data_IF_149531871626
#
_entry.id   IF_149531871626
#
_cell.length_a   1.000
_cell.length_b   1.000
_cell.length_c   1.000
_cell.angle_alpha   90.00
_cell.angle_beta   90.00
_cell.angle_gamma   90.00
#
_symmetry.space_group_name_H-M   'P 1'
#
loop_
_entity.id
_entity.type
_entity.pdbx_description
1 polymer ?
#
# COMPACT_ATOMS: atom_id res chain seq x y z
N UNK A 1 2.14 -18.41 13.27
CA UNK A 1 3.21 -17.70 13.74
C UNK A 1 2.99 -16.60 12.73
N UNK A 2 3.13 -15.37 12.78
CA UNK A 2 3.20 -13.93 12.21
C UNK A 2 4.92 -13.94 12.27
N UNK A 3 5.51 -14.03 10.84
CA UNK A 3 6.63 -14.41 10.58
C UNK A 3 7.39 -12.08 10.79
N UNK A 4 7.54 -11.31 11.50
CA UNK A 4 7.62 -10.60 11.40
C UNK A 4 8.87 -10.13 11.00
N UNK A 5 9.62 -9.28 10.02
CA UNK A 5 10.95 -9.34 9.75
C UNK A 5 11.43 -7.41 9.83
N UNK A 6 12.81 -7.60 10.17
CA UNK A 6 13.24 -6.17 11.55
C UNK A 6 12.14 -5.30 11.65
N UNK A 7 12.58 -3.73 11.25
CA UNK A 7 11.41 -2.97 11.32
C UNK A 7 9.47 -2.73 11.29
N UNK A 8 9.40 -4.03 11.03
CA UNK A 8 7.83 -4.21 10.40
C UNK A 8 6.90 -4.15 12.13
N UNK A 9 7.40 -4.47 13.15
CA UNK A 9 6.97 -4.14 14.59
C UNK A 9 6.67 -3.02 14.67
N UNK A 10 6.61 -1.73 13.81
CA UNK A 10 6.05 -0.51 13.71
C UNK A 10 4.55 -0.71 13.41
N UNK A 11 4.49 -1.76 11.92
CA UNK A 11 2.88 -1.73 11.78
C UNK A 11 2.24 -3.08 12.21
N UNK A 12 2.75 -3.95 13.23
CA UNK A 12 1.73 -4.85 13.79
C UNK A 12 0.31 -4.25 13.72
N UNK A 13 -0.10 -2.76 14.19
CA UNK A 13 -1.48 -2.52 14.08
C UNK A 13 -2.34 -2.83 12.67
N UNK A 14 -2.01 -1.91 11.68
CA UNK A 14 -2.07 -1.92 10.43
C UNK A 14 -1.70 -3.66 9.85
N UNK A 15 -0.78 -4.11 10.21
CA UNK A 15 -1.00 -5.58 9.23
C UNK A 15 -1.97 -6.49 10.24
N UNK A 16 -2.58 -6.25 11.13
CA UNK A 16 -3.58 -7.10 12.15
C UNK A 16 -4.92 -6.84 12.03
N UNK A 17 -5.27 -5.46 11.59
CA UNK A 17 -6.77 -4.78 11.20
C UNK A 17 -6.53 -5.46 9.60
N UNK A 18 -5.43 -5.77 8.97
CA UNK A 18 -6.15 -6.65 7.49
C UNK A 18 -6.14 -7.75 7.48
N UNK A 19 -5.87 -8.56 9.05
CA UNK A 19 -5.96 -10.04 9.38
C UNK A 19 -7.69 -10.03 10.12
N UNK A 20 -8.06 -9.43 10.44
CA UNK A 20 -9.48 -9.00 10.96
C UNK A 20 -9.40 -9.45 12.67
N UNK A 21 -8.16 -8.98 13.09
CA UNK A 21 -7.94 -9.33 14.74
C UNK A 21 -8.67 -8.33 15.08
N UNK A 22 -9.68 -8.59 15.90
CA UNK A 22 -10.55 -7.57 17.05
C UNK A 22 -9.03 -6.45 18.08
N UNK A 23 -9.44 -5.27 18.20
CA UNK A 23 -8.17 -4.75 18.84
C UNK A 23 -9.42 -3.60 19.87
N UNK A 24 -9.06 -3.73 20.77
CA UNK A 24 -9.56 -2.50 22.18
C UNK A 24 -8.55 -1.42 22.04
N UNK A 25 -8.91 -0.30 22.19
CA UNK A 25 -7.84 0.56 22.54
C UNK A 25 -8.22 0.89 24.28
N UNK A 26 -6.90 0.72 25.17
CA UNK A 26 -6.86 1.06 26.77
C UNK A 26 -6.84 2.35 26.80
N UNK A 27 -8.08 3.21 27.52
CA UNK A 27 -7.42 4.16 27.53
C UNK A 27 -5.89 4.76 29.08
N UNK A 28 -4.84 5.13 28.45
CA UNK A 28 -4.17 5.30 29.61
C UNK A 28 -4.14 6.67 30.08
N UNK A 29 -3.83 7.13 31.21
CA UNK A 29 -3.76 8.73 31.85
C UNK A 29 -2.40 9.33 31.28
N UNK A 30 -2.46 10.11 30.05
CA UNK A 30 -1.27 11.10 29.76
C UNK A 30 -1.57 12.22 30.70
N UNK A 31 0.20 12.29 31.52
CA UNK A 31 0.02 13.43 32.15
C UNK A 31 1.15 14.20 31.83
N UNK A 32 0.94 15.62 31.57
CA UNK A 32 1.96 16.13 30.51
C UNK A 32 3.48 16.59 31.31
N UNK A 33 4.29 16.19 30.76
CA UNK A 33 5.60 16.45 30.25
C UNK A 33 6.07 17.65 31.41
N UNK A 34 6.66 17.79 32.56
CA UNK A 34 7.43 18.86 33.61
C UNK A 34 8.47 19.25 33.33
N UNK A 35 9.54 18.36 32.54
CA UNK A 35 10.64 18.70 32.43
C UNK A 35 11.11 18.02 31.28
N UNK A 36 12.40 18.73 30.15
CA UNK A 36 13.02 18.06 29.47
C UNK A 36 12.19 18.75 27.75
N UNK A 37 13.46 19.03 26.85
CA UNK A 37 12.78 18.35 25.37
C UNK A 37 12.39 18.03 25.02
N UNK A 38 11.71 17.97 23.84
CA UNK A 38 10.60 17.17 23.22
C UNK A 38 12.27 16.74 22.51
N UNK A 39 12.06 15.18 22.52
CA UNK A 39 13.11 14.87 21.41
C UNK A 39 12.34 14.46 19.89
N UNK A 40 11.37 15.00 19.52
CA UNK A 40 10.66 14.75 18.36
C UNK A 40 11.09 15.90 17.29
N UNK A 41 12.33 15.71 16.82
CA UNK A 41 13.07 16.54 15.83
C UNK A 41 11.79 16.48 14.59
N UNK A 42 12.40 17.29 13.62
CA UNK A 42 11.62 17.63 12.59
C UNK A 42 11.92 16.25 11.33
N UNK A 43 13.18 16.00 11.24
CA UNK A 43 13.88 14.26 10.85
C UNK A 43 12.82 13.25 11.78
N UNK A 44 12.49 12.64 12.76
CA UNK A 44 11.31 12.08 12.78
C UNK A 44 10.03 12.52 12.06
N UNK A 45 9.14 13.60 12.05
CA UNK A 45 8.01 13.71 11.40
C UNK A 45 8.47 13.18 10.23
N UNK A 46 9.53 13.43 9.65
CA UNK A 46 9.36 13.61 7.90
C UNK A 46 9.03 11.46 7.66
N UNK A 47 10.18 11.03 8.40
CA UNK A 47 10.30 10.02 8.35
C UNK A 47 8.91 8.96 8.71
N UNK A 48 8.20 9.43 9.71
CA UNK A 48 7.00 8.90 10.11
C UNK A 48 5.59 9.13 8.64
N UNK A 49 6.06 10.40 8.25
CA UNK A 49 5.07 10.50 7.02
C UNK A 49 5.14 9.44 6.24
N UNK A 50 6.35 9.06 5.84
CA UNK A 50 7.01 8.26 4.77
C UNK A 50 6.69 7.05 5.37
N UNK A 51 7.03 7.06 6.37
CA UNK A 51 6.13 5.48 6.98
C UNK A 51 4.65 4.88 6.65
N UNK A 52 4.06 5.58 7.08
CA UNK A 52 2.39 6.05 6.93
C UNK A 52 2.27 5.97 5.32
N UNK A 53 2.74 6.62 4.59
CA UNK A 53 2.96 6.51 3.29
C UNK A 53 3.27 4.78 2.36
N UNK A 54 4.06 5.00 2.75
CA UNK A 54 4.16 2.83 2.50
C UNK A 54 3.37 2.14 3.05
N UNK A 55 2.78 2.19 4.27
CA UNK A 55 2.08 1.27 4.94
C UNK A 55 0.94 1.08 4.02
N UNK A 56 -0.05 2.48 4.05
CA UNK A 56 -0.83 2.82 3.09
C UNK A 56 -0.75 2.19 1.70
N UNK A 57 0.10 2.52 1.17
CA UNK A 57 0.58 2.16 -0.52
C UNK A 57 0.90 0.61 -0.38
N UNK A 58 1.53 -0.41 1.01
CA UNK A 58 1.76 -1.83 0.74
C UNK A 58 -0.06 -1.79 1.07
N UNK A 59 -0.57 -1.53 2.31
CA UNK A 59 -1.92 -1.93 2.26
C UNK A 59 -3.03 -2.00 1.44
N UNK A 60 -3.04 -0.91 0.56
CA UNK A 60 -3.78 -0.62 -0.63
C UNK A 60 -3.76 -1.19 -1.96
N UNK A 61 -2.36 -1.29 -2.14
CA UNK A 61 -1.97 -1.33 -3.39
C UNK A 61 -0.61 -2.57 -3.55
N UNK A 62 -0.42 -3.62 -2.75
CA UNK A 62 0.11 -4.17 -2.86
C UNK A 62 0.05 -5.31 -3.70
N UNK A 63 -1.50 -5.46 -4.21
CA UNK A 63 -1.76 -6.68 -4.73
C UNK A 63 -2.26 -6.04 -6.28
N UNK A 64 -1.88 -5.20 -6.45
CA UNK A 64 -1.97 -4.52 -8.14
C UNK A 64 -1.41 -2.93 -8.23
N UNK A 65 -0.09 -2.81 -7.96
CA UNK A 65 1.01 -1.73 -7.85
C UNK A 65 0.47 -1.36 -9.60
N UNK A 66 0.69 -2.13 -10.56
CA UNK A 66 0.66 -1.27 -11.85
C UNK A 66 -0.45 -0.13 -11.62
N UNK A 67 -1.89 -0.26 -11.05
CA UNK A 67 -3.04 1.25 -11.07
C UNK A 67 -2.58 2.32 -10.52
N UNK A 68 -1.49 2.15 -9.66
CA UNK A 68 -1.06 3.54 -8.89
C UNK A 68 0.44 3.96 -10.23
N UNK A 69 1.00 3.02 -10.52
CA UNK A 69 2.09 3.94 -10.93
C UNK A 69 1.77 3.28 -12.95
N UNK A 70 1.18 2.76 -13.04
CA UNK A 70 0.94 3.06 -14.41
C UNK A 70 0.31 4.07 -14.85
N UNK A 71 -1.50 4.30 -13.97
CA UNK A 71 -1.99 5.82 -14.05
C UNK A 71 -1.12 6.61 -13.98
N UNK A 72 -0.51 7.28 -12.99
CA UNK A 72 0.76 8.12 -13.02
C UNK A 72 1.70 8.37 -14.57
N UNK A 73 2.09 7.22 -14.67
CA UNK A 73 2.74 7.05 -15.77
C UNK A 73 2.00 7.46 -17.16
N UNK A 74 0.56 7.38 -17.74
CA UNK A 74 -0.33 7.26 -18.88
C UNK A 74 -0.29 8.94 -18.29
N UNK A 75 -1.13 9.75 -17.04
CA UNK A 75 -1.20 11.18 -16.75
C UNK A 75 0.02 11.89 -17.43
N UNK A 76 1.63 11.65 -16.80
CA UNK A 76 2.28 12.24 -17.06
C UNK A 76 3.15 11.99 -18.90
N UNK A 77 2.92 10.55 -19.14
CA UNK A 77 3.02 10.62 -20.76
C UNK A 77 2.33 11.27 -21.71
N UNK A 78 0.84 11.07 -21.10
CA UNK A 78 -0.22 12.36 -21.96
C UNK A 78 0.15 13.46 -21.71
N UNK A 79 0.43 14.22 -20.70
CA UNK A 79 0.64 15.56 -20.82
C UNK A 79 1.77 16.01 -21.67
N UNK A 80 3.37 14.68 -21.83
CA UNK A 80 4.33 15.21 -22.22
C UNK A 80 3.86 14.85 -23.69
N UNK A 81 3.21 14.51 -24.13
CA UNK A 81 2.51 13.73 -25.62
C UNK A 81 1.92 15.29 -25.99
N UNK A 82 0.72 15.55 -25.21
CA UNK A 82 -0.26 16.81 -25.63
C UNK A 82 1.09 18.20 -25.88
N UNK A 83 1.98 18.51 -24.80
CA UNK A 83 2.93 19.67 -25.24
C UNK A 83 3.44 19.48 -26.30
N UNK A 84 4.20 18.08 -27.23
CA UNK A 84 5.07 17.84 -28.53
C UNK A 84 3.81 18.24 -29.23
N UNK A 85 2.09 17.67 -29.42
CA UNK A 85 1.74 17.66 -30.12
C UNK A 85 1.27 19.06 -30.65
N UNK A 86 1.43 19.92 -29.36
CA UNK A 86 0.84 21.49 -29.52
C UNK A 86 2.04 21.71 -29.79
N UNK A 87 3.50 21.62 -30.25
CA UNK A 87 4.66 22.28 -30.50
C UNK A 87 4.63 21.74 -31.62
N UNK A 88 4.39 20.68 -32.38
CA UNK A 88 4.17 20.02 -33.87
C UNK A 88 3.78 21.03 -34.59
N UNK A 89 2.45 21.14 -34.30
CA UNK A 89 1.13 21.75 -34.93
C UNK A 89 1.80 23.51 -34.92
N UNK A 90 2.34 23.91 -33.74
CA UNK A 90 2.91 25.37 -33.70
C UNK A 90 3.91 25.48 -34.72
N UNK A 91 4.69 24.82 -34.86
CA UNK A 91 5.92 24.42 -36.02
C UNK A 91 5.34 24.27 -37.58
N UNK A 92 4.35 23.40 -37.65
CA UNK A 92 4.01 23.07 -38.80
C UNK A 92 3.11 24.21 -39.98
N UNK A 93 2.11 24.94 -38.58
CA UNK A 93 1.36 25.74 -39.42
C UNK A 93 1.91 27.56 -38.92
N UNK A 94 2.41 27.44 -38.25
CA UNK A 94 2.83 29.02 -37.73
C UNK A 94 4.55 29.21 -37.83
N UNK A 95 5.31 28.41 -38.24
CA UNK A 95 6.36 28.20 -38.67
C UNK A 95 7.47 28.52 -37.85
N UNK A 96 7.08 28.82 -36.17
CA UNK A 96 7.59 28.57 -35.15
C UNK A 96 9.06 27.83 -34.33
N UNK A 97 10.34 28.50 -34.37
CA UNK A 97 11.68 27.28 -34.09
C UNK A 97 10.74 26.88 -33.02
N UNK A 98 11.93 25.30 -33.02
CA UNK A 98 11.60 24.49 -31.56
C UNK A 98 12.44 24.29 -31.30
N UNK A 99 13.48 24.31 -31.56
CA UNK A 99 14.72 23.64 -30.63
C UNK A 99 15.05 24.66 -29.63
N UNK A 100 14.88 25.77 -29.21
CA UNK A 100 15.40 26.73 -28.40
C UNK A 100 14.25 27.14 -27.28
N UNK A 101 12.86 26.16 -27.05
CA UNK A 101 12.21 26.08 -26.37
C UNK A 101 12.03 25.04 -25.20
N UNK A 102 12.11 25.43 -23.68
CA UNK A 102 12.63 24.51 -22.61
C UNK A 102 11.23 24.11 -22.61
N UNK A 103 9.93 24.55 -23.04
CA UNK A 103 8.97 22.91 -23.24
C UNK A 103 9.28 21.98 -23.77
N UNK A 104 10.13 22.00 -25.35
CA UNK A 104 10.51 20.41 -25.86
C UNK A 104 11.09 19.64 -25.37
N UNK A 105 11.96 20.20 -24.41
CA UNK A 105 12.58 19.02 -22.69
C UNK A 105 11.51 18.90 -22.17
N UNK A 106 10.98 19.47 -21.45
CA UNK A 106 9.97 19.05 -20.86
C UNK A 106 8.59 17.84 -20.88
N UNK A 107 8.48 18.19 -22.59
CA UNK A 107 7.78 17.20 -23.08
C UNK A 107 8.53 16.20 -22.98
N UNK A 108 9.57 15.75 -23.86
CA UNK A 108 10.26 14.58 -23.77
C UNK A 108 10.68 14.17 -22.66
N UNK A 109 10.85 14.82 -21.38
CA UNK A 109 10.99 14.52 -20.31
C UNK A 109 9.99 13.82 -19.22
N UNK A 110 8.65 14.08 -19.33
CA UNK A 110 7.41 13.63 -18.99
C UNK A 110 7.04 12.93 -19.79
N UNK A 111 7.19 12.43 -21.15
CA UNK A 111 7.55 10.81 -22.16
C UNK A 111 8.05 10.22 -21.37
N UNK A 112 9.14 10.41 -21.00
CA UNK A 112 9.98 9.08 -20.41
C UNK A 112 10.11 8.96 -19.11
N UNK A 113 9.06 9.88 -18.30
CA UNK A 113 8.75 9.66 -16.85
C UNK A 113 7.86 8.50 -17.20
N UNK A 114 6.77 9.19 -18.10
CA UNK A 114 5.58 8.62 -18.11
C UNK A 114 5.74 6.90 -18.71
N UNK A 115 6.53 6.56 -19.14
CA UNK A 115 7.30 5.15 -19.76
C UNK A 115 7.69 4.55 -18.62
N UNK A 116 8.88 4.92 -18.00
CA UNK A 116 9.41 4.90 -16.48
C UNK A 116 8.59 4.25 -15.28
N UNK A 117 7.37 5.16 -15.34
CA UNK A 117 6.41 4.79 -14.23
C UNK A 117 5.36 3.85 -14.46
N UNK A 118 5.04 3.30 -16.12
CA UNK A 118 4.72 2.33 -16.84
C UNK A 118 5.51 0.53 -16.58
N UNK A 119 7.04 1.26 -16.87
CA UNK A 119 7.81 -0.04 -16.31
C UNK A 119 7.46 -0.36 -15.47
N UNK A 120 7.95 0.54 -13.88
CA UNK A 120 7.88 0.20 -12.74
C UNK A 120 6.68 -0.25 -12.52
N UNK A 121 5.65 -0.14 -12.62
CA UNK A 121 4.31 -0.45 -12.60
C UNK A 121 4.00 -2.06 -12.60
N UNK A 122 4.74 -3.02 -14.30
CA UNK A 122 4.76 -3.88 -14.46
C UNK A 122 5.73 -4.46 -14.10
N UNK A 123 7.50 -4.17 -13.48
CA UNK A 123 7.53 -4.68 -12.81
C UNK A 123 7.60 -5.12 -11.39
N UNK A 124 6.68 -4.05 -10.26
CA UNK A 124 6.06 -4.08 -9.03
C UNK A 124 5.16 -5.51 -9.28
N UNK A 125 4.27 -5.18 -10.65
CA UNK A 125 3.13 -6.31 -10.58
C UNK A 125 3.56 -7.63 -10.55
N UNK A 126 4.83 -8.42 -11.60
CA UNK A 126 5.27 -9.34 -11.20
C UNK A 126 6.02 -9.64 -10.01
N UNK A 127 6.40 -8.83 -9.79
CA UNK A 127 6.83 -9.07 -8.33
C UNK A 127 5.97 -9.42 -6.82
N UNK A 128 4.83 -8.80 -7.40
CA UNK A 128 3.93 -8.84 -6.54
C UNK A 128 3.42 -10.51 -6.75
N UNK A 129 2.91 -10.60 -7.30
CA UNK A 129 2.66 -11.83 -8.24
C UNK A 129 3.15 -13.34 -8.13
N UNK A 130 4.96 -13.50 -8.05
CA UNK A 130 6.09 -14.05 -7.89
C UNK A 130 5.97 -14.29 -6.36
N UNK A 131 5.55 -13.31 -5.40
CA UNK A 131 5.71 -12.96 -4.28
C UNK A 131 4.76 -13.66 -3.52
N UNK A 132 3.33 -13.87 -3.97
CA UNK A 132 1.85 -14.22 -3.32
C UNK A 132 1.96 -15.58 -4.00
N UNK A 133 2.32 -15.74 -5.01
CA UNK A 133 2.50 -17.71 -5.94
C UNK A 133 3.88 -18.35 -4.45
N UNK A 134 4.86 -17.50 -4.46
CA UNK A 134 5.60 -18.68 -4.19
C UNK A 134 5.27 -18.53 -2.02
N UNK A 135 4.19 -18.03 -1.71
CA UNK A 135 3.91 -18.11 -0.33
C UNK A 135 2.34 -18.72 -0.70
N UNK A 136 2.74 -20.49 -1.04
CA UNK A 136 1.33 -21.39 -0.64
C UNK A 136 0.81 -20.94 0.96
N UNK A 137 -0.16 -20.27 1.44
CA UNK A 137 -0.08 -19.65 2.17
C UNK A 137 -2.11 -19.91 2.27
N UNK A 138 -2.63 -20.48 3.34
CA UNK A 138 -4.20 -21.08 2.93
C UNK A 138 -4.86 -19.85 2.58
N UNK A 139 -6.00 -19.82 1.98
CA UNK A 139 -6.67 -18.82 1.83
C UNK A 139 -7.20 -18.12 2.99
N UNK A 140 -7.59 -18.95 3.99
CA UNK A 140 -8.58 -18.79 5.28
C UNK A 140 -7.42 -19.10 6.41
N UNK A 141 -7.83 -18.11 7.18
CA UNK A 141 -7.34 -18.13 8.80
C UNK A 141 -8.12 -19.36 9.82
N UNK A 142 -8.69 -20.18 10.23
CA UNK A 142 -9.16 -20.92 11.25
C UNK A 142 -8.90 -20.02 12.52
N UNK A 143 -10.43 -19.42 12.91
CA UNK A 143 -10.34 -18.90 14.34
C UNK A 143 -10.63 -19.57 15.43
N UNK A 144 -11.03 -20.58 15.05
CA UNK A 144 -11.20 -21.83 16.79
C UNK A 144 -12.08 -22.75 15.64
N UNK A 145 -11.86 -23.90 16.23
CA UNK A 145 -12.22 -25.45 16.42
C UNK A 145 -13.38 -25.54 17.89
N UNK A 146 -14.60 -25.76 17.34
CA UNK A 146 -15.70 -26.02 18.60
C UNK A 146 -15.88 -27.17 18.26
N UNK A 147 -15.26 -28.46 19.10
CA UNK A 147 -15.50 -29.69 19.13
C UNK A 147 -16.55 -29.74 19.94
N UNK A 148 -18.10 -30.24 19.60
CA UNK A 148 -18.66 -30.62 19.78
C UNK A 148 -18.60 -32.01 20.86
N UNK A 149 -18.49 -31.98 22.06
CA UNK A 149 -18.80 -33.10 22.91
C UNK A 149 -20.68 -33.48 22.38
N UNK A 150 -19.95 -34.84 22.15
CA UNK A 150 -21.25 -35.58 21.79
C UNK A 150 -21.81 -36.05 23.20
N UNK A 151 -22.80 -35.94 23.32
CA UNK A 151 -23.61 -35.97 24.95
C UNK A 151 -23.29 -37.36 25.61
N UNK A 152 -22.66 -37.63 26.21
CA UNK A 152 -22.59 -39.29 26.91
C UNK A 152 -23.68 -40.06 26.95
N UNK A 153 -24.60 -40.73 26.23
CA UNK A 153 -25.98 -41.57 26.54
C UNK A 153 -26.32 -41.71 27.44
N UNK A 154 -25.25 -41.82 28.99
CA UNK A 154 -25.41 -42.15 30.16
C UNK A 154 -26.42 -40.81 31.15
N UNK A 155 -26.42 -40.02 30.70
CA UNK A 155 -27.02 -38.84 30.93
C UNK A 155 -28.55 -38.86 30.98
N UNK A 156 -29.56 -39.57 29.80
CA UNK A 156 -30.84 -40.03 29.76
C UNK A 156 -31.68 -40.89 30.26
N UNK A 157 -31.10 -41.49 31.55
CA UNK A 157 -32.05 -42.18 32.62
C UNK A 157 -31.92 -41.48 33.43
N UNK A 158 -32.26 -40.41 34.06
CA UNK A 158 -32.59 -39.36 35.11
C UNK A 158 -33.71 -38.59 35.39
N UNK A 159 -34.03 -38.87 33.68
CA UNK A 159 -35.27 -37.52 34.24
C UNK A 159 -36.40 -38.17 33.42
N UNK A 160 -37.10 -39.64 33.87
CA UNK A 160 -38.72 -39.50 32.41
C UNK A 160 -39.68 -39.07 34.15
N UNK A 161 -40.67 -38.45 33.46
CA UNK A 161 -41.82 -37.72 33.89
C UNK A 161 -42.84 -38.94 35.09
N UNK A 162 -42.71 -38.46 36.26
CA UNK A 162 -43.34 -39.18 37.47
C UNK A 162 -44.42 -37.95 37.37
#
# INVERSE_FOLDING_TARGET
>A
SVKLYGEMHRFIPAIASGMGIDFTEVKVNHRPRRFGTSKYGISRTIRVILDLLTVKFLLSYATRPIQVFGFMGVVSGGLGFLIALIMTLQRQFFGMPMADRPLLFLAILLIFIGFQFVSLGLIAELQARTYHESQNKAVYYVRGVYRVEEANPSDKDINGPQ
#
